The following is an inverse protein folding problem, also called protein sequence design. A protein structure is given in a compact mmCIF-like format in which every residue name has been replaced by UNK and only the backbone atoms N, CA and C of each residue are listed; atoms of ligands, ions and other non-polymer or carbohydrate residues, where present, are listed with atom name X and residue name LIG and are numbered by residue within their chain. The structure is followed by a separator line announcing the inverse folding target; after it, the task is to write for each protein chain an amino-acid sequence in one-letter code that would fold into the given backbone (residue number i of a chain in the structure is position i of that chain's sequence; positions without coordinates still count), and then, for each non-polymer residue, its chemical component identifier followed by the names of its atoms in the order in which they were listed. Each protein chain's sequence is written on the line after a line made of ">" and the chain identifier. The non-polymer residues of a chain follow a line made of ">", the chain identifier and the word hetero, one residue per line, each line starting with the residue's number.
data_IF_046236431119
#
_entry.id   IF_046236431119
#
_cell.length_a   1.000
_cell.length_b   1.000
_cell.length_c   1.000
_cell.angle_alpha   90.00
_cell.angle_beta   90.00
_cell.angle_gamma   90.00
#
_symmetry.space_group_name_H-M   'P 1'
#
loop_
_entity.id
_entity.type
_entity.pdbx_description
1 polymer ?
#
# COMPACT_ATOMS: atom_id res chain seq x y z
N UNK A 1 -9.29 -12.81 -17.01
CA UNK A 1 -10.03 -12.24 -15.32
C UNK A 1 -9.33 -11.89 -14.69
N UNK A 2 -10.25 -10.73 -14.42
CA UNK A 2 -10.01 -9.64 -13.11
C UNK A 2 -9.60 -10.40 -11.58
N UNK A 3 -8.70 -9.75 -11.17
CA UNK A 3 -8.19 -9.99 -10.30
C UNK A 3 -8.56 -8.90 -8.85
N UNK A 4 -9.70 -8.36 -9.23
CA UNK A 4 -9.84 -6.89 -8.50
C UNK A 4 -11.29 -7.57 -8.40
N UNK A 5 -12.16 -7.13 -7.76
CA UNK A 5 -13.65 -6.73 -7.99
C UNK A 5 -13.45 -4.82 -8.15
N UNK A 6 -14.65 -5.16 -9.12
CA UNK A 6 -14.76 -4.06 -10.33
C UNK A 6 -15.41 -2.72 -8.52
N UNK A 7 -14.91 -1.33 -8.81
CA UNK A 7 -15.60 -0.37 -8.27
C UNK A 7 -16.97 -0.26 -7.92
N UNK A 8 -17.67 -0.63 -6.78
CA UNK A 8 -18.78 -0.81 -6.59
C UNK A 8 -19.62 0.22 -6.25
N UNK A 9 -19.03 1.27 -5.96
CA UNK A 9 -19.90 2.40 -5.01
C UNK A 9 -18.90 3.88 -5.95
N UNK A 10 -19.41 4.56 -5.49
CA UNK A 10 -18.61 5.73 -5.79
C UNK A 10 -17.26 5.91 -5.21
N UNK A 11 -16.61 6.94 -5.76
CA UNK A 11 -15.19 7.20 -5.42
C UNK A 11 -15.31 8.21 -4.36
N UNK A 12 -15.03 8.24 -3.08
CA UNK A 12 -15.60 9.61 -1.71
C UNK A 12 -14.28 10.35 -2.29
N UNK A 13 -14.59 11.43 -2.72
CA UNK A 13 -13.85 12.39 -3.04
C UNK A 13 -12.99 13.16 -1.96
N UNK A 14 -13.89 13.19 -1.15
CA UNK A 14 -13.61 13.70 0.24
C UNK A 14 -12.91 13.58 0.99
N UNK A 15 -12.60 12.00 1.28
CA UNK A 15 -11.60 10.59 1.28
C UNK A 15 -10.16 11.11 1.20
N UNK A 16 -9.97 11.34 0.03
CA UNK A 16 -9.10 11.11 -1.22
C UNK A 16 -8.76 12.64 -1.56
N UNK A 17 -8.85 13.52 -1.44
CA UNK A 17 -8.49 14.99 -2.10
C UNK A 17 -7.22 15.10 -1.96
N UNK A 18 -6.58 14.70 -1.12
CA UNK A 18 -5.02 14.92 -2.04
C UNK A 18 -4.51 14.02 -3.10
N UNK A 19 -5.10 13.21 -3.35
CA UNK A 19 -4.86 12.31 -4.45
C UNK A 19 -6.47 11.63 -5.39
N UNK A 20 -6.96 13.42 -5.77
CA UNK A 20 -8.00 13.08 -6.61
C UNK A 20 -7.81 12.00 -7.61
N UNK A 21 -8.80 11.21 -7.47
CA UNK A 21 -9.06 10.29 -8.44
C UNK A 21 -8.18 8.98 -8.43
N UNK A 22 -7.12 8.76 -7.58
CA UNK A 22 -6.21 7.63 -7.22
C UNK A 22 -7.27 6.41 -6.67
N UNK A 23 -7.62 5.57 -7.36
CA UNK A 23 -8.06 4.65 -6.28
C UNK A 23 -7.19 4.02 -5.42
N UNK A 24 -8.41 3.40 -4.00
CA UNK A 24 -8.32 2.93 -3.07
C UNK A 24 -8.22 1.44 -3.07
N UNK A 25 -6.85 0.38 -2.50
CA UNK A 25 -7.16 -1.31 -2.63
C UNK A 25 -6.76 -1.41 -1.43
N UNK A 26 -7.27 -2.80 -1.16
CA UNK A 26 -6.51 -3.66 0.36
C UNK A 26 -6.16 -4.89 -0.44
N UNK A 27 -5.33 -5.24 0.29
CA UNK A 27 -4.42 -6.61 -0.26
C UNK A 27 -4.00 -6.93 0.82
N UNK A 28 -3.79 -7.95 0.39
CA UNK A 28 -2.84 -9.31 1.45
C UNK A 28 -2.02 -9.91 0.78
N UNK A 29 -0.62 -9.60 1.02
CA UNK A 29 0.43 -10.24 0.31
C UNK A 29 1.46 -10.54 1.50
N UNK A 30 3.00 -11.29 0.50
CA UNK A 30 3.82 -11.79 1.15
C UNK A 30 5.14 -10.45 0.74
N UNK A 31 5.72 -10.17 1.95
CA UNK A 31 6.52 -9.53 1.89
C UNK A 31 7.65 -9.94 1.55
N UNK A 32 7.73 -9.71 0.26
CA UNK A 32 9.16 -10.35 -0.66
C UNK A 32 10.67 -10.01 -0.35
N UNK A 33 10.23 -8.00 -0.29
CA UNK A 33 11.61 -7.57 0.09
C UNK A 33 11.49 -6.23 0.85
N UNK A 34 12.40 -6.05 2.03
CA UNK A 34 12.68 -5.23 2.77
C UNK A 34 13.67 -4.27 2.08
N UNK A 35 13.34 -2.67 2.18
CA UNK A 35 14.92 -2.06 1.70
C UNK A 35 15.24 -1.49 3.29
N UNK A 36 16.51 -0.91 3.27
CA UNK A 36 17.16 -0.78 4.36
C UNK A 36 16.06 1.09 4.79
N UNK A 37 15.51 1.06 6.02
CA UNK A 37 15.49 2.24 6.79
C UNK A 37 16.22 3.12 6.38
N UNK A 38 15.27 4.46 5.87
CA UNK A 38 16.31 5.74 5.62
C UNK A 38 17.10 6.03 7.12
N UNK A 39 18.03 6.76 6.52
CA UNK A 39 18.34 7.46 7.63
C UNK A 39 17.38 8.86 7.94
N UNK A 40 17.38 9.05 9.22
CA UNK A 40 16.62 10.06 9.59
C UNK A 40 17.21 11.64 8.85
N UNK A 41 15.78 11.77 8.36
CA UNK A 41 16.05 12.95 7.51
C UNK A 41 15.02 14.28 8.22
N UNK A 42 14.48 15.30 7.62
CA UNK A 42 13.88 16.44 7.59
C UNK A 42 12.75 15.85 7.56
N UNK A 43 10.95 16.08 8.33
CA UNK A 43 10.22 15.69 7.96
C UNK A 43 9.96 14.14 7.86
N UNK A 44 9.13 13.66 6.48
CA UNK A 44 8.53 12.53 6.33
C UNK A 44 9.90 11.76 5.65
N UNK A 45 9.52 10.36 6.35
CA UNK A 45 10.33 9.40 5.61
C UNK A 45 9.69 8.30 5.42
N UNK A 46 10.14 7.75 4.43
CA UNK A 46 9.22 6.47 3.71
C UNK A 46 9.82 4.97 3.73
N UNK A 47 8.94 3.93 4.59
CA UNK A 47 9.76 2.74 4.60
C UNK A 47 8.78 1.64 3.26
N UNK A 48 10.14 1.03 3.13
CA UNK A 48 10.27 0.55 1.59
C UNK A 48 9.80 -0.77 1.60
N UNK A 49 9.12 -1.53 0.47
CA UNK A 49 9.10 -2.65 0.68
C UNK A 49 8.36 -2.94 -0.60
N UNK A 50 8.54 -4.64 -1.17
CA UNK A 50 7.91 -4.99 -2.08
C UNK A 50 7.44 -6.31 -1.69
N UNK A 51 5.79 -6.23 -1.90
CA UNK A 51 4.86 -7.06 -1.68
C UNK A 51 4.40 -7.82 -2.80
N UNK A 52 4.63 -9.27 -2.53
CA UNK A 52 4.37 -10.36 -4.07
C UNK A 52 3.13 -11.17 -3.34
N UNK A 53 2.47 -12.05 -4.51
CA UNK A 53 1.33 -12.63 -4.22
C UNK A 53 0.18 -12.24 -4.20
N UNK A 54 -0.11 -11.01 -5.01
CA UNK A 54 -0.94 -10.12 -3.84
C UNK A 54 -2.61 -10.66 -4.56
N UNK A 55 -3.87 -10.49 -3.14
CA UNK A 55 -4.98 -10.72 -3.09
C UNK A 55 -5.18 -9.96 -2.94
N UNK A 56 -6.33 -9.26 -3.74
CA UNK A 56 -7.34 -8.28 -3.86
C UNK A 56 -8.40 -8.04 -2.79
N UNK A 57 -8.78 -7.44 -1.77
CA UNK A 57 -9.88 -7.57 -0.93
C UNK A 57 -11.13 -6.71 -1.24
N UNK A 58 -10.26 -5.57 -1.38
CA UNK A 58 -11.18 -4.42 -1.56
C UNK A 58 -10.66 -3.07 -2.73
N UNK A 59 -11.48 -2.45 -3.65
CA UNK A 59 -11.36 -1.61 -4.02
C UNK A 59 -12.33 -0.43 -4.18
N UNK A 60 -11.92 0.76 -4.14
CA UNK A 60 -12.83 2.11 -4.60
C UNK A 60 -12.20 2.38 -5.47
N UNK A 61 -12.90 3.12 -6.54
CA UNK A 61 -12.54 3.92 -7.65
C UNK A 61 -11.86 3.55 -8.80
N UNK A 62 -11.61 1.97 -8.93
CA UNK A 62 -11.25 1.23 -9.80
C UNK A 62 -11.53 1.41 -11.50
N UNK A 63 -11.05 2.40 -12.09
CA UNK A 63 -11.39 2.07 -13.43
C UNK A 63 -11.53 0.51 -14.00
N UNK A 64 -12.30 0.45 -15.27
CA UNK A 64 -12.46 -1.13 -15.38
C UNK A 64 -11.38 -1.78 -15.93
N UNK A 65 -10.21 -0.37 -16.71
CA UNK A 65 -9.54 -1.50 -17.59
C UNK A 65 -8.04 -1.37 -17.02
N UNK A 66 -8.00 -1.05 -15.46
CA UNK A 66 -7.16 -1.39 -14.28
C UNK A 66 -6.88 -2.51 -13.97
N UNK A 67 -6.08 -2.96 -13.73
CA UNK A 67 -5.82 -3.94 -13.57
C UNK A 67 -4.22 -4.16 -12.23
N UNK A 68 -4.07 -4.92 -10.83
CA UNK A 68 -3.59 -4.60 -9.75
C UNK A 68 -2.92 -5.68 -10.13
N UNK A 69 -1.22 -5.13 -10.03
CA UNK A 69 -0.01 -6.37 -10.35
C UNK A 69 -0.25 -7.27 -9.11
N UNK A 70 1.07 -8.49 -9.35
CA UNK A 70 1.08 -9.56 -8.43
C UNK A 70 2.06 -8.87 -7.37
N UNK A 71 3.07 -8.07 -7.95
CA UNK A 71 3.60 -7.52 -7.54
C UNK A 71 3.86 -5.84 -7.20
N UNK A 72 3.67 -5.52 -6.23
CA UNK A 72 3.99 -3.61 -5.59
C UNK A 72 4.71 -3.82 -4.74
N UNK A 73 4.95 -2.53 -5.06
CA UNK A 73 5.91 -1.45 -4.22
C UNK A 73 5.85 -0.72 -3.50
N UNK A 74 5.46 -0.75 -2.22
CA UNK A 74 4.87 -0.15 -0.51
C UNK A 74 6.12 0.74 -0.30
N UNK A 75 5.12 1.88 -0.10
CA UNK A 75 5.83 3.30 0.83
C UNK A 75 4.99 3.97 1.82
N UNK A 76 5.70 3.44 2.84
CA UNK A 76 5.06 3.78 4.44
C UNK A 76 5.70 4.85 4.80
N UNK A 77 4.85 6.12 5.06
CA UNK A 77 5.14 7.34 5.87
C UNK A 77 5.27 7.41 7.06
N UNK A 78 6.06 7.81 8.04
CA UNK A 78 6.81 7.81 8.96
C UNK A 78 6.71 8.86 9.09
N UNK A 79 7.37 8.99 10.73
CA UNK A 79 7.90 10.18 11.90
C UNK A 79 7.81 11.46 11.30
N UNK A 80 6.57 11.77 10.65
CA UNK A 80 6.17 13.47 11.06
C UNK A 80 4.55 12.57 11.46
N UNK A 81 4.08 13.66 11.54
CA UNK A 81 2.42 14.32 12.28
C UNK A 81 1.90 13.64 11.27
N UNK A 82 1.78 13.01 9.83
CA UNK A 82 0.76 12.86 8.87
C UNK A 82 1.12 11.25 8.77
N UNK A 83 1.74 10.69 8.33
CA UNK A 83 2.44 9.20 8.66
C UNK A 83 2.05 8.42 9.91
N UNK A 84 2.78 7.39 10.22
CA UNK A 84 3.00 6.39 10.93
C UNK A 84 3.58 7.12 11.96
N UNK A 85 3.90 6.76 13.69
CA UNK A 85 4.63 7.10 14.54
C UNK A 85 6.18 6.76 13.82
N UNK A 86 5.80 5.31 13.86
CA UNK A 86 7.28 4.59 13.96
C UNK A 86 7.05 3.86 12.22
N UNK A 87 8.27 3.40 11.90
CA UNK A 87 8.06 2.47 11.11
C UNK A 87 7.58 1.08 11.67
N UNK A 88 7.18 0.13 10.63
CA UNK A 88 6.43 -1.41 10.84
C UNK A 88 7.28 -2.05 11.17
N UNK A 89 7.51 -2.92 11.89
CA UNK A 89 8.66 -3.89 12.03
C UNK A 89 8.50 -5.11 11.05
N UNK A 90 8.62 -4.83 10.11
CA UNK A 90 8.14 -5.97 8.89
C UNK A 90 9.25 -6.76 8.88
N UNK A 91 8.79 -8.74 8.67
CA UNK A 91 9.74 -9.29 8.31
C UNK A 91 9.38 -9.86 7.44
N UNK A 92 10.58 -10.23 6.01
CA UNK A 92 10.41 -10.74 4.98
C UNK A 92 9.97 -11.94 5.20
N UNK A 93 8.97 -12.15 3.89
CA UNK A 93 8.31 -13.87 3.87
C UNK A 93 7.09 -14.12 5.05
N UNK A 94 6.89 -12.93 5.48
CA UNK A 94 5.46 -13.04 6.29
C UNK A 94 4.35 -11.93 5.34
N UNK A 95 3.00 -12.63 5.89
CA UNK A 95 1.98 -11.94 5.51
C UNK A 95 1.67 -10.47 6.01
N UNK A 96 1.13 -9.29 5.33
CA UNK A 96 0.28 -8.31 5.58
C UNK A 96 -0.44 -8.01 4.76
N UNK A 97 -1.22 -7.38 5.16
CA UNK A 97 -2.72 -6.57 5.02
C UNK A 97 -2.55 -4.98 5.10
N UNK A 98 -2.89 -4.60 3.95
CA UNK A 98 -1.90 -3.31 3.72
C UNK A 98 -3.76 -2.43 2.98
N UNK A 99 -3.64 -0.92 3.17
CA UNK A 99 -4.74 -0.08 2.59
C UNK A 99 -4.06 0.94 2.45
N UNK A 100 -4.75 1.15 0.71
CA UNK A 100 -3.88 2.64 0.89
C UNK A 100 -4.17 3.26 -0.98
N UNK A 101 -3.21 4.04 -1.84
CA UNK A 101 -4.07 4.34 -3.25
C UNK A 101 -2.79 3.66 -4.12
N UNK A 102 -3.44 3.38 -4.76
CA UNK A 102 -2.49 2.75 -5.69
C UNK A 102 -2.44 3.37 -6.85
N UNK A 103 -1.09 3.53 -7.67
CA UNK A 103 -0.46 4.18 -8.71
C UNK A 103 -0.26 2.90 -9.57
N UNK A 104 -0.72 2.93 -10.47
CA UNK A 104 -0.27 1.84 -11.83
C UNK A 104 1.35 1.97 -12.40
N UNK A 105 1.81 0.73 -12.86
CA UNK A 105 3.48 0.94 -12.97
C UNK A 105 3.73 2.32 -13.92
N UNK A 106 2.57 2.70 -14.70
CA UNK A 106 3.03 3.58 -16.27
C UNK A 106 2.83 5.21 -15.37
N UNK A 107 2.07 4.71 -14.39
CA UNK A 107 1.78 6.29 -13.37
C UNK A 107 3.08 6.81 -12.47
N UNK A 108 3.53 5.52 -11.87
CA UNK A 108 4.46 5.87 -10.90
C UNK A 108 5.94 6.44 -11.21
N UNK A 109 6.20 6.94 -10.06
CA UNK A 109 7.87 7.32 -10.72
C UNK A 109 9.18 6.43 -10.34
N UNK A 110 9.97 6.32 -10.99
CA UNK A 110 11.00 5.99 -10.87
C UNK A 110 11.58 6.30 -9.51
N UNK A 111 12.02 5.47 -8.36
CA UNK A 111 12.72 5.76 -7.71
C UNK A 111 14.06 4.86 -7.46
N UNK A 112 15.22 5.19 -6.43
CA UNK A 112 16.08 3.64 -6.02
C UNK A 112 15.77 2.30 -6.11
N UNK A 113 14.71 2.78 -5.29
CA UNK A 113 14.27 1.44 -4.52
C UNK A 113 12.83 0.45 -5.35
N UNK A 114 12.60 1.61 -5.97
CA UNK A 114 11.39 0.73 -6.81
C UNK A 114 11.88 0.62 -8.42
N UNK A 115 11.97 -1.04 -9.03
CA UNK A 115 12.62 -1.25 -10.14
C UNK A 115 11.26 -0.84 -11.36
N UNK A 116 10.33 0.05 -10.47
CA UNK A 116 9.47 0.21 -12.13
C UNK A 116 7.82 -1.30 -11.88
N UNK A 117 7.86 -0.73 -10.45
CA UNK A 117 6.47 -1.52 -10.12
C UNK A 117 5.56 -0.55 -10.08
N UNK A 118 4.54 -0.81 -10.18
CA UNK A 118 3.10 -0.20 -9.20
C UNK A 118 3.21 0.02 -7.60
N UNK A 119 2.43 1.31 -7.28
CA UNK A 119 3.01 1.89 -6.20
C UNK A 119 1.62 1.78 -5.28
N UNK A 120 2.10 1.20 -3.79
CA UNK A 120 0.80 1.25 -2.91
C UNK A 120 1.08 2.73 -1.61
N UNK A 121 0.44 3.93 -1.41
CA UNK A 121 0.87 4.38 -0.57
C UNK A 121 -0.15 5.37 -0.14
N UNK A 122 0.14 6.08 0.72
CA UNK A 122 -1.09 6.72 1.38
C UNK A 122 -1.59 5.53 2.31
N UNK A 123 -1.11 4.75 3.15
CA UNK A 123 -1.36 3.51 4.35
C UNK A 123 -1.12 3.72 5.45
N UNK A 124 -1.83 5.40 5.54
CA UNK A 124 -2.37 5.30 7.09
C UNK A 124 -3.75 6.10 7.56
N UNK A 125 -3.90 6.48 8.70
CA UNK A 125 -5.13 7.01 8.37
C UNK A 125 -5.21 8.76 7.85
N UNK A 126 -5.96 9.13 7.15
CA UNK A 126 -7.78 8.42 7.19
C UNK A 126 -7.63 7.60 5.76
N UNK A 127 -6.79 7.09 4.78
CA UNK A 127 -6.96 6.65 3.74
C UNK A 127 -6.62 5.33 4.14
N UNK A 128 -5.37 4.75 4.64
CA UNK A 128 -5.25 3.12 4.79
C UNK A 128 -4.62 3.00 6.07
N UNK A 129 -4.31 1.43 6.09
CA UNK A 129 -3.45 1.09 7.61
C UNK A 129 -2.59 -0.34 6.90
N UNK A 130 -1.95 -0.24 7.50
CA UNK A 130 -0.50 -1.86 7.83
C UNK A 130 -1.36 -2.57 8.48
N UNK A 131 -1.39 -4.23 8.44
CA UNK A 131 -1.97 -5.12 9.24
C UNK A 131 -0.70 -5.70 9.43
N UNK A 132 -0.08 -6.15 10.58
CA UNK A 132 1.04 -6.66 10.37
C UNK A 132 1.24 -7.63 11.74
N UNK A 133 2.17 -8.68 11.95
CA UNK A 133 1.74 -9.89 10.74
C UNK A 133 0.53 -10.57 11.23
N UNK A 134 -0.07 -11.26 9.90
CA UNK A 134 -1.29 -11.60 10.06
C UNK A 134 -1.09 -13.13 9.39
N UNK A 135 -1.61 -14.47 9.88
CA UNK A 135 -1.42 -15.94 10.06
C UNK A 135 -2.04 -15.90 8.60
N UNK A 136 -3.21 -15.49 8.29
CA UNK A 136 -3.06 -15.79 6.71
C UNK A 136 -4.29 -15.29 6.39
N UNK A 137 -4.70 -14.98 4.77
CA UNK A 137 -5.96 -13.94 4.74
C UNK A 137 -7.27 -13.74 5.70
N UNK A 138 -7.59 -14.59 6.49
CA UNK A 138 -8.83 -14.91 7.43
C UNK A 138 -8.46 -14.52 8.46
N UNK A 139 -7.30 -13.84 8.99
CA UNK A 139 -6.78 -13.45 10.05
C UNK A 139 -6.71 -12.23 10.41
N UNK A 140 -6.05 -11.92 11.65
CA UNK A 140 -5.74 -10.44 11.73
C UNK A 140 -4.93 -10.22 13.08
N UNK A 141 -4.24 -8.96 12.76
CA UNK A 141 -2.46 -8.67 13.21
C UNK A 141 -3.11 -7.62 14.12
N UNK A 142 -1.84 -6.79 14.72
CA UNK A 142 -1.81 -5.74 14.66
C UNK A 142 -2.03 -4.13 13.79
N UNK A 143 -2.50 -3.45 13.92
CA UNK A 143 -2.65 -2.57 13.22
C UNK A 143 -1.81 -1.29 12.98
N UNK A 144 -1.77 -0.80 12.41
CA UNK A 144 -0.62 0.46 12.11
C UNK A 144 -1.26 1.87 11.23
N UNK A 145 -1.73 2.71 11.97
CA UNK A 145 -2.75 3.37 10.85
C UNK A 145 -2.39 4.60 11.51
#
# INVERSE_FOLDING_TARGET
>A
MSKFTKATGFLNHHRFKHSLGAPLIRVVGNIEKLFPAPENHHGANHQHLILSNIQVEHTEGFPEELEVSNEIFVAIRFGDNEGLVDPVPFIAGELARLQGEYINAANAYATEDNPGLSVLHFTHHPVGFVEFPIRSQDSHGPIYT
#
